data_IF_877617000963
#
_entry.id   IF_877617000963
#
_cell.length_a   1.000
_cell.length_b   1.000
_cell.length_c   1.000
_cell.angle_alpha   90.00
_cell.angle_beta   90.00
_cell.angle_gamma   90.00
#
_symmetry.space_group_name_H-M   'P 1'
#
loop_
_entity.id
_entity.type
_entity.pdbx_description
1 polymer ?
#
# COMPACT_ATOMS: atom_id res chain seq x y z
N UNK A 1 89.64 40.01 -29.66
CA UNK A 1 89.37 40.74 -31.03
C UNK A 1 88.56 39.97 -32.17
N UNK A 2 86.96 40.50 -32.15
CA UNK A 2 85.92 39.48 -32.72
C UNK A 2 85.68 40.82 -33.44
N UNK A 3 85.79 40.86 -35.20
CA UNK A 3 85.18 41.30 -35.80
C UNK A 3 83.64 40.77 -36.47
N UNK A 4 82.49 41.60 -36.34
CA UNK A 4 81.71 41.90 -37.06
C UNK A 4 81.76 41.62 -38.01
N UNK A 5 81.32 40.64 -39.17
CA UNK A 5 81.52 40.93 -40.81
C UNK A 5 79.51 41.71 -40.69
N UNK A 6 79.63 42.71 -41.25
CA UNK A 6 78.37 43.38 -41.94
C UNK A 6 78.11 42.83 -42.71
N UNK A 7 77.01 41.86 -42.87
CA UNK A 7 76.27 41.35 -43.91
C UNK A 7 75.19 42.00 -44.44
N UNK A 8 75.62 42.43 -45.87
CA UNK A 8 74.43 42.82 -46.62
C UNK A 8 72.71 42.63 -46.32
N UNK A 9 72.23 44.03 -45.41
CA UNK A 9 70.55 43.68 -45.48
C UNK A 9 69.77 43.27 -45.94
N UNK A 10 69.81 42.08 -46.44
CA UNK A 10 68.53 41.67 -47.15
C UNK A 10 66.93 42.13 -46.69
N UNK A 11 66.20 42.98 -47.39
CA UNK A 11 65.40 43.05 -47.34
C UNK A 11 64.21 42.65 -47.71
N UNK A 12 63.41 41.77 -47.10
CA UNK A 12 62.27 40.58 -47.55
C UNK A 12 61.46 41.19 -47.60
N UNK A 13 60.48 41.51 -48.46
CA UNK A 13 58.94 42.07 -48.77
C UNK A 13 58.50 41.11 -48.07
N UNK A 14 57.77 41.41 -47.29
CA UNK A 14 56.14 40.63 -46.57
C UNK A 14 55.24 41.11 -47.70
N UNK A 15 54.86 39.88 -48.28
CA UNK A 15 53.90 39.94 -48.77
C UNK A 15 52.35 39.80 -48.67
N UNK A 16 52.39 38.87 -47.33
CA UNK A 16 51.71 39.19 -46.38
C UNK A 16 50.21 39.70 -46.18
N UNK A 17 50.92 41.23 -46.22
CA UNK A 17 49.69 42.09 -46.76
C UNK A 17 49.32 42.97 -47.73
N UNK A 18 49.82 42.75 -48.31
CA UNK A 18 50.21 43.38 -49.89
C UNK A 18 48.65 42.53 -50.60
N UNK A 19 48.42 41.03 -50.73
CA UNK A 19 47.68 40.18 -51.33
C UNK A 19 46.21 40.78 -50.85
N UNK A 20 46.50 41.24 -49.36
CA UNK A 20 44.85 41.70 -49.37
C UNK A 20 44.15 43.02 -49.41
N UNK A 21 44.82 43.91 -49.96
CA UNK A 21 44.36 44.80 -50.55
C UNK A 21 43.71 45.08 -51.94
N UNK A 22 44.03 43.75 -52.74
CA UNK A 22 43.99 43.53 -53.84
C UNK A 22 42.88 43.00 -54.74
N UNK A 23 42.20 42.33 -53.67
CA UNK A 23 41.06 41.61 -53.57
C UNK A 23 40.19 41.28 -52.15
N UNK A 24 39.60 42.27 -51.85
CA UNK A 24 38.49 43.14 -50.73
C UNK A 24 37.67 41.60 -50.85
N UNK A 25 37.17 40.48 -51.09
CA UNK A 25 36.38 39.80 -51.53
C UNK A 25 34.91 39.90 -49.82
N UNK A 26 33.86 40.83 -49.81
CA UNK A 26 33.48 40.24 -48.12
C UNK A 26 32.45 39.14 -48.39
N UNK A 27 32.60 38.20 -48.51
CA UNK A 27 32.03 37.41 -48.19
C UNK A 27 31.89 37.00 -46.90
N UNK A 28 30.39 37.24 -46.93
CA UNK A 28 29.59 37.17 -45.65
C UNK A 28 29.07 35.53 -45.71
N UNK A 29 29.21 34.56 -44.45
CA UNK A 29 29.37 33.31 -44.39
C UNK A 29 28.07 33.52 -43.14
N UNK A 30 27.08 32.69 -43.54
CA UNK A 30 26.48 32.48 -42.52
C UNK A 30 25.40 31.07 -42.11
N UNK A 31 25.94 30.56 -41.45
CA UNK A 31 25.17 29.64 -40.62
C UNK A 31 23.72 29.20 -40.70
N UNK A 32 23.15 27.94 -41.24
CA UNK A 32 21.18 27.98 -40.86
C UNK A 32 21.44 27.51 -39.64
N UNK A 33 19.52 28.20 -39.60
CA UNK A 33 18.99 28.59 -38.19
C UNK A 33 18.90 27.40 -37.56
N UNK A 34 19.08 27.07 -36.53
CA UNK A 34 18.47 25.89 -35.67
C UNK A 34 17.39 25.79 -35.29
N UNK A 35 16.60 24.81 -35.56
CA UNK A 35 15.30 24.76 -35.12
C UNK A 35 15.08 24.07 -33.52
N UNK A 36 14.56 24.57 -32.79
CA UNK A 36 14.10 23.51 -31.64
C UNK A 36 12.91 23.30 -31.24
N UNK A 37 12.46 21.93 -30.72
CA UNK A 37 11.35 21.53 -30.54
C UNK A 37 11.01 21.42 -28.98
N UNK A 38 9.55 21.40 -28.58
CA UNK A 38 9.24 20.98 -26.93
C UNK A 38 8.77 19.67 -27.27
N UNK A 39 9.47 19.06 -26.15
CA UNK A 39 8.58 17.38 -25.94
C UNK A 39 7.99 17.60 -24.41
N UNK A 40 6.67 17.39 -24.61
CA UNK A 40 6.55 16.82 -22.63
C UNK A 40 6.18 15.74 -22.41
N UNK A 41 6.48 15.47 -21.24
CA UNK A 41 6.16 14.43 -20.47
C UNK A 41 5.33 14.16 -19.52
N UNK A 42 4.54 13.43 -19.44
CA UNK A 42 3.76 13.19 -18.26
C UNK A 42 3.88 12.03 -17.31
N UNK A 43 3.35 11.73 -16.34
CA UNK A 43 3.51 11.08 -15.17
C UNK A 43 2.42 10.51 -14.80
N UNK A 44 2.26 9.70 -14.89
CA UNK A 44 0.57 9.15 -13.95
C UNK A 44 0.62 9.34 -12.69
N UNK A 45 -0.39 9.53 -11.74
CA UNK A 45 -0.49 9.38 -10.38
C UNK A 45 -1.27 8.30 -9.97
N UNK A 46 -1.73 7.83 -9.17
CA UNK A 46 -2.72 6.61 -8.54
C UNK A 46 -2.80 7.11 -7.20
N UNK A 47 -4.12 7.54 -6.92
CA UNK A 47 -4.51 7.22 -5.03
C UNK A 47 -5.47 5.98 -5.43
N UNK A 48 -5.35 5.39 -4.17
CA UNK A 48 -6.18 4.43 -3.55
C UNK A 48 -7.35 5.15 -2.85
N UNK A 49 -8.64 4.59 -3.22
CA UNK A 49 -9.43 4.99 -2.21
C UNK A 49 -10.51 3.85 -1.54
N UNK A 50 -10.79 3.79 -0.32
CA UNK A 50 -11.78 2.92 0.27
C UNK A 50 -12.99 3.77 0.71
N UNK A 51 -13.70 2.74 0.70
CA UNK A 51 -15.58 3.39 1.50
C UNK A 51 -15.87 1.91 2.08
N UNK A 52 -16.40 1.92 3.55
CA UNK A 52 -16.78 1.15 4.16
C UNK A 52 -18.65 1.34 4.12
N UNK A 53 -18.78 0.03 3.70
CA UNK A 53 -20.09 -0.03 3.22
C UNK A 53 -20.99 0.03 5.10
N UNK A 54 -22.12 0.80 5.45
CA UNK A 54 -22.59 0.77 6.61
C UNK A 54 -23.13 -1.01 6.92
N UNK A 55 -23.56 -1.06 7.81
CA UNK A 55 -24.41 -2.20 8.13
C UNK A 55 -25.69 -1.81 7.75
N UNK A 56 -26.40 -3.13 7.03
CA UNK A 56 -27.95 -2.85 6.42
C UNK A 56 -28.37 -2.91 8.02
N UNK A 57 -29.15 -1.88 8.58
CA UNK A 57 -29.61 -1.92 9.94
C UNK A 57 -30.59 -2.80 9.15
N UNK A 58 -30.99 -3.79 9.85
CA UNK A 58 -31.99 -4.96 9.42
C UNK A 58 -33.27 -4.26 9.27
N UNK A 59 -33.91 -3.81 8.23
CA UNK A 59 -35.23 -2.64 8.47
C UNK A 59 -36.22 -3.78 9.40
N UNK A 60 -36.35 -2.82 10.25
CA UNK A 60 -37.51 -3.48 11.00
C UNK A 60 -38.38 -3.96 10.44
N UNK A 61 -38.87 -5.40 10.35
CA UNK A 61 -39.72 -5.84 9.37
C UNK A 61 -41.01 -4.58 9.28
N UNK A 62 -41.57 -4.29 10.32
CA UNK A 62 -42.77 -3.48 10.51
C UNK A 62 -42.38 -2.09 9.67
N UNK A 63 -41.00 -1.55 9.52
CA UNK A 63 -41.21 -0.92 8.54
C UNK A 63 -40.84 -0.60 7.18
N UNK A 64 -40.94 -1.94 6.84
CA UNK A 64 -40.38 -2.60 5.72
C UNK A 64 -41.90 -2.83 5.00
N UNK A 65 -42.93 -3.23 5.94
CA UNK A 65 -44.17 -3.11 5.65
C UNK A 65 -44.97 -1.74 5.91
N UNK A 66 -44.63 -0.78 5.97
CA UNK A 66 -45.28 0.80 6.77
C UNK A 66 -44.66 2.14 5.28
N UNK A 67 -43.45 1.32 4.60
CA UNK A 67 -43.01 2.27 4.18
C UNK A 67 -43.96 2.66 2.40
N UNK A 68 -44.88 1.62 2.30
CA UNK A 68 -45.14 1.50 0.86
C UNK A 68 -46.86 1.78 1.32
N UNK A 69 -47.23 3.02 1.37
CA UNK A 69 -48.27 3.55 1.69
C UNK A 69 -49.51 3.44 1.02
N UNK A 70 -49.53 2.41 0.26
CA UNK A 70 -50.45 1.52 0.06
C UNK A 70 -50.88 -0.03 0.30
N UNK A 71 -51.66 -0.70 0.45
CA UNK A 71 -51.22 -1.86 0.01
C UNK A 71 -51.92 -2.35 -1.33
N UNK A 72 -50.86 -3.70 -1.99
CA UNK A 72 -50.69 -3.62 -3.09
C UNK A 72 -51.97 -4.03 -3.70
N UNK A 73 -52.44 -3.76 -4.65
CA UNK A 73 -53.80 -4.06 -5.45
C UNK A 73 -53.79 -5.59 -5.58
N UNK A 74 -54.85 -5.89 -4.62
CA UNK A 74 -55.72 -7.44 -5.02
C UNK A 74 -54.90 -8.29 -3.75
N UNK A 75 -54.11 -7.52 -2.90
CA UNK A 75 -54.44 -8.46 -1.57
C UNK A 75 -55.47 -8.61 -0.39
N UNK A 76 -56.25 -8.08 -0.74
CA UNK A 76 -57.42 -8.59 0.13
C UNK A 76 -58.02 -9.91 -0.39
N UNK A 77 -58.23 -10.00 -1.99
CA UNK A 77 -58.74 -10.99 -2.14
C UNK A 77 -58.17 -12.18 -1.86
N UNK A 78 -56.49 -12.31 -2.42
CA UNK A 78 -55.51 -13.39 -2.46
C UNK A 78 -55.81 -13.57 -1.24
N UNK A 79 -55.59 -12.88 0.39
CA UNK A 79 -56.12 -13.20 1.46
C UNK A 79 -56.70 -13.98 1.79
N UNK A 80 -58.10 -13.42 1.23
CA UNK A 80 -59.56 -14.51 1.45
C UNK A 80 -59.48 -15.84 1.13
N UNK A 81 -58.75 -15.76 -0.39
CA UNK A 81 -58.42 -16.97 -0.79
C UNK A 81 -57.86 -18.12 -0.47
N UNK A 82 -56.57 -17.41 0.24
CA UNK A 82 -55.55 -18.45 0.72
C UNK A 82 -56.14 -18.71 2.51
N UNK A 83 -57.04 -17.35 3.19
CA UNK A 83 -57.13 -17.76 4.53
C UNK A 83 -57.65 -19.44 4.95
N UNK A 84 -59.05 -19.72 4.23
CA UNK A 84 -59.89 -20.96 4.88
C UNK A 84 -58.76 -22.30 4.24
N UNK A 85 -58.29 -21.81 3.85
CA UNK A 85 -57.22 -23.54 3.00
C UNK A 85 -56.40 -23.30 4.02
N UNK A 86 -55.60 -21.96 4.51
CA UNK A 86 -54.31 -22.40 5.49
C UNK A 86 -54.89 -22.25 7.17
N UNK A 87 -55.96 -22.06 6.64
CA UNK A 87 -56.65 -22.45 8.41
C UNK A 87 -56.85 -23.92 8.66
N UNK A 88 -57.59 -24.47 7.58
CA UNK A 88 -57.68 -25.85 7.49
C UNK A 88 -56.57 -26.93 7.92
N UNK A 89 -55.62 -26.65 6.74
CA UNK A 89 -53.94 -27.27 6.87
C UNK A 89 -53.11 -27.75 8.10
N UNK A 90 -53.32 -26.27 8.81
CA UNK A 90 -52.81 -25.91 10.43
C UNK A 90 -53.69 -26.39 11.14
N UNK A 91 -54.84 -26.34 11.20
CA UNK A 91 -55.32 -27.23 12.51
C UNK A 91 -54.96 -28.55 11.96
N UNK A 92 -54.98 -29.21 10.76
CA UNK A 92 -55.01 -30.55 10.50
C UNK A 92 -53.52 -31.04 11.06
N UNK A 93 -52.17 -30.11 10.51
CA UNK A 93 -50.83 -30.35 11.00
C UNK A 93 -51.12 -29.68 12.50
N UNK A 94 -51.64 -28.96 13.29
CA UNK A 94 -50.97 -28.61 14.75
C UNK A 94 -51.56 -30.03 15.20
N UNK A 95 -52.43 -31.07 15.25
CA UNK A 95 -53.16 -32.57 15.96
C UNK A 95 -52.21 -33.52 15.01
N UNK A 96 -51.15 -33.66 14.26
CA UNK A 96 -50.29 -34.26 13.48
C UNK A 96 -48.92 -35.03 14.53
N UNK A 97 -49.04 -35.50 14.34
CA UNK A 97 -47.69 -36.62 15.17
C UNK A 97 -46.45 -37.12 14.12
N UNK A 98 -46.88 -36.51 12.78
CA UNK A 98 -45.83 -36.94 12.00
C UNK A 98 -44.56 -36.47 11.99
N UNK A 99 -44.14 -35.75 13.05
CA UNK A 99 -42.62 -35.55 13.60
C UNK A 99 -42.29 -36.28 14.73
N UNK A 100 -42.92 -36.33 15.35
CA UNK A 100 -42.33 -37.44 16.83
C UNK A 100 -41.39 -37.35 16.56
N UNK A 101 -40.50 -37.95 17.70
CA UNK A 101 -39.59 -38.62 17.66
C UNK A 101 -38.36 -37.91 16.71
N UNK A 102 -38.45 -37.34 16.34
CA UNK A 102 -37.74 -36.09 15.35
C UNK A 102 -35.84 -35.81 16.18
N UNK A 103 -35.19 -36.23 16.28
CA UNK A 103 -33.86 -35.54 16.84
C UNK A 103 -32.85 -35.12 16.03
N UNK A 104 -32.90 -33.72 16.01
CA UNK A 104 -31.92 -32.93 14.91
C UNK A 104 -30.52 -33.29 15.72
N UNK A 105 -29.20 -33.21 15.65
CA UNK A 105 -28.54 -33.14 16.13
C UNK A 105 -27.32 -32.34 15.59
N UNK A 106 -27.40 -30.93 15.07
CA UNK A 106 -26.69 -30.06 14.53
C UNK A 106 -25.39 -29.98 14.60
N UNK A 107 -24.78 -30.31 15.77
CA UNK A 107 -23.57 -30.59 16.26
C UNK A 107 -22.93 -31.91 16.48
N UNK A 108 -21.82 -32.16 15.68
CA UNK A 108 -20.76 -33.14 15.91
C UNK A 108 -20.73 -34.04 17.40
N UNK A 109 -21.53 -35.28 17.33
CA UNK A 109 -21.22 -35.60 18.54
C UNK A 109 -20.24 -35.74 19.23
N UNK A 110 -19.85 -34.71 20.67
CA UNK A 110 -18.32 -34.89 20.96
C UNK A 110 -18.07 -36.29 21.82
N UNK A 111 -16.93 -36.40 20.77
CA UNK A 111 -16.42 -37.98 21.00
C UNK A 111 -15.10 -37.55 22.19
N UNK A 112 -15.71 -37.93 23.84
CA UNK A 112 -15.37 -37.83 24.90
C UNK A 112 -13.67 -37.79 24.86
N UNK A 113 -12.39 -36.83 25.45
CA UNK A 113 -11.25 -37.24 25.33
C UNK A 113 -10.72 -35.97 24.41
N UNK A 114 -10.30 -35.08 24.72
CA UNK A 114 -9.49 -33.67 24.18
C UNK A 114 -8.12 -33.66 24.71
N UNK A 115 -7.37 -34.25 24.60
CA UNK A 115 -6.02 -33.99 25.61
C UNK A 115 -5.84 -32.65 25.51
N UNK A 116 -5.15 -32.07 26.35
CA UNK A 116 -4.46 -30.85 25.76
C UNK A 116 -3.83 -29.90 24.66
N UNK A 117 -4.84 -29.44 24.05
CA UNK A 117 -5.03 -28.62 22.98
C UNK A 117 -3.94 -27.35 22.93
N UNK A 118 -3.28 -27.29 24.06
CA UNK A 118 -2.53 -25.60 23.71
C UNK A 118 -1.81 -25.79 24.85
N UNK A 119 0.00 -26.25 24.79
CA UNK A 119 1.13 -26.43 26.03
C UNK A 119 2.07 -24.84 25.47
N UNK A 120 1.52 -23.25 25.84
CA UNK A 120 2.64 -22.83 25.30
C UNK A 120 3.22 -22.30 26.32
N UNK A 121 4.96 -22.86 25.70
CA UNK A 121 6.51 -22.89 26.87
C UNK A 121 6.70 -21.83 25.98
N UNK A 122 6.78 -20.44 27.05
CA UNK A 122 7.63 -19.14 26.26
C UNK A 122 9.40 -20.03 27.15
N UNK A 123 10.09 -20.27 26.64
CA UNK A 123 11.60 -21.04 26.67
C UNK A 123 12.33 -19.41 26.99
N UNK A 124 12.61 -18.88 28.16
CA UNK A 124 13.40 -17.71 28.25
C UNK A 124 15.04 -18.74 28.78
N UNK A 125 15.46 -18.78 27.89
CA UNK A 125 16.75 -19.40 28.38
C UNK A 125 18.40 -18.33 27.68
N UNK A 126 18.20 -17.38 28.68
CA UNK A 126 19.33 -16.62 28.37
C UNK A 126 20.57 -16.55 29.90
N UNK A 127 20.88 -17.40 29.56
CA UNK A 127 22.26 -17.81 30.31
C UNK A 127 23.37 -16.50 30.34
N UNK A 128 23.29 -15.39 31.04
CA UNK A 128 24.25 -14.89 31.59
C UNK A 128 24.97 -15.60 32.98
N UNK A 129 25.84 -15.94 32.48
CA UNK A 129 26.66 -16.29 34.05
C UNK A 129 28.17 -15.79 33.42
N UNK A 130 28.86 -14.76 33.81
CA UNK A 130 29.67 -14.23 34.46
C UNK A 130 31.28 -14.22 33.40
N UNK A 131 31.77 -12.99 32.55
CA UNK A 131 33.08 -13.01 32.35
C UNK A 131 34.01 -12.35 33.52
N UNK A 132 33.67 -12.45 34.81
CA UNK A 132 34.39 -12.33 36.05
C UNK A 132 35.13 -13.38 36.85
N UNK A 133 35.82 -14.45 36.07
CA UNK A 133 36.45 -15.89 36.88
C UNK A 133 37.63 -16.27 36.00
N UNK A 134 38.24 -15.29 34.71
CA UNK A 134 38.97 -15.34 34.32
C UNK A 134 40.62 -14.51 33.57
N UNK A 135 40.07 -13.35 34.62
CA UNK A 135 41.36 -12.42 34.55
C UNK A 135 41.03 -11.52 35.35
N UNK A 136 42.36 -11.57 36.13
CA UNK A 136 42.24 -10.80 37.55
C UNK A 136 41.76 -10.71 38.57
N UNK A 137 42.38 -11.06 39.76
CA UNK A 137 43.99 -11.50 40.31
C UNK A 137 43.98 -9.84 40.30
N UNK A 138 43.69 -9.18 40.38
CA UNK A 138 43.97 -7.57 40.58
C UNK A 138 43.01 -6.82 42.21
N UNK A 139 43.87 -7.22 42.58
CA UNK A 139 44.12 -6.10 43.59
C UNK A 139 42.71 -5.17 44.46
N UNK A 140 42.65 -5.67 45.84
CA UNK A 140 41.45 -5.09 46.39
C UNK A 140 41.70 -3.41 46.27
N UNK A 141 40.30 -2.78 46.55
CA UNK A 141 39.87 -1.86 47.61
C UNK A 141 38.63 -1.50 47.12
N UNK A 142 38.05 -1.41 48.70
CA UNK A 142 36.47 -0.88 49.16
C UNK A 142 36.80 0.85 48.72
N UNK A 143 35.82 1.53 48.97
CA UNK A 143 34.33 1.10 48.39
C UNK A 143 33.95 3.07 47.72
N UNK A 144 32.76 2.96 47.81
CA UNK A 144 32.43 4.67 47.79
C UNK A 144 30.98 4.58 47.07
N UNK A 145 29.89 4.84 47.20
CA UNK A 145 28.96 6.21 47.87
C UNK A 145 29.15 7.25 47.03
N UNK A 146 28.81 7.60 45.79
CA UNK A 146 28.17 8.73 45.58
C UNK A 146 26.85 8.52 44.50
N UNK A 147 25.73 8.97 45.63
CA UNK A 147 24.61 9.34 45.40
C UNK A 147 24.33 10.73 44.43
N UNK A 148 23.71 10.72 43.44
CA UNK A 148 22.68 11.55 42.90
C UNK A 148 23.35 13.07 43.13
N UNK A 149 22.37 13.54 41.86
CA UNK A 149 21.10 13.91 41.32
C UNK A 149 20.93 13.11 39.65
#
# INVERSE_FOLDING_TARGET
MFADEDLDSVRVESVWRKSQQGAQESRACQTPAVTTEHAGVQTGSKASRFTQTEPQEQMDPKRAFSDSGSDPPGLVDFLRRVEELLIRELEKNSRSHAFDGFRANWEERSQQVSGNKTSRQTDTHVKYINNDSAMEALKGKKPQQLWKP
#
